data_IF_845768927767
#
_entry.id   IF_845768927767
#
_cell.length_a   1.000
_cell.length_b   1.000
_cell.length_c   1.000
_cell.angle_alpha   90.00
_cell.angle_beta   90.00
_cell.angle_gamma   90.00
#
_symmetry.space_group_name_H-M   'P 1'
#
loop_
_entity.id
_entity.type
_entity.pdbx_description
1 polymer ?
#
# COMPACT_ATOMS: atom_id res chain seq x y z
N UNK A 1 -13.04 -49.30 32.85
CA UNK A 1 -13.28 -48.89 30.98
C UNK A 1 -13.23 -47.52 30.74
N UNK A 2 -13.88 -47.00 31.31
CA UNK A 2 -13.95 -45.04 31.05
C UNK A 2 -13.06 -44.40 30.87
N UNK A 3 -11.74 -44.61 31.41
CA UNK A 3 -10.65 -43.60 31.27
C UNK A 3 -10.06 -43.77 29.92
N UNK A 4 -10.07 -44.39 29.25
CA UNK A 4 -9.53 -44.98 27.25
C UNK A 4 -10.40 -44.12 26.89
N UNK A 5 -11.83 -44.16 26.87
CA UNK A 5 -12.79 -43.44 25.91
C UNK A 5 -12.58 -41.88 26.52
N UNK A 6 -12.09 -41.44 27.94
CA UNK A 6 -12.13 -40.11 28.32
C UNK A 6 -10.43 -39.58 27.60
N UNK A 7 -9.70 -40.32 27.41
CA UNK A 7 -8.61 -39.79 26.67
C UNK A 7 -8.56 -39.80 25.13
N UNK A 8 -9.63 -41.05 24.60
CA UNK A 8 -9.55 -40.48 23.15
C UNK A 8 -10.60 -39.28 22.68
N UNK A 9 -11.46 -39.25 23.57
CA UNK A 9 -12.53 -37.79 23.42
C UNK A 9 -11.62 -36.91 23.38
N UNK A 10 -10.74 -36.64 24.71
CA UNK A 10 -9.84 -35.62 24.89
C UNK A 10 -8.47 -35.26 23.65
N UNK A 11 -8.21 -36.04 23.05
CA UNK A 11 -6.83 -36.60 22.34
C UNK A 11 -7.81 -35.93 20.50
N UNK A 12 -8.50 -36.32 20.53
CA UNK A 12 -9.55 -35.80 19.73
C UNK A 12 -10.23 -34.46 19.50
N UNK A 13 -10.41 -33.75 20.71
CA UNK A 13 -10.58 -32.55 20.89
C UNK A 13 -9.80 -31.80 21.04
N UNK A 14 -8.58 -31.40 21.34
CA UNK A 14 -6.86 -31.11 21.28
C UNK A 14 -6.56 -31.18 19.88
N UNK A 15 -6.82 -32.03 19.01
CA UNK A 15 -6.44 -32.39 17.36
C UNK A 15 -7.60 -31.02 16.98
N UNK A 16 -8.76 -31.21 17.45
CA UNK A 16 -9.88 -29.93 16.31
C UNK A 16 -9.48 -28.51 17.12
N UNK A 17 -9.32 -28.46 18.23
CA UNK A 17 -9.25 -27.15 18.37
C UNK A 17 -7.97 -26.40 17.98
N UNK A 18 -6.87 -27.45 18.12
CA UNK A 18 -5.53 -27.00 17.22
C UNK A 18 -5.82 -26.74 15.92
N UNK A 19 -6.35 -27.80 14.94
CA UNK A 19 -6.80 -27.43 13.24
C UNK A 19 -8.10 -26.08 13.62
N UNK A 20 -8.77 -25.42 13.97
CA UNK A 20 -9.41 -24.41 14.59
C UNK A 20 -8.87 -23.42 14.47
N UNK A 21 -7.77 -23.45 15.46
CA UNK A 21 -7.13 -21.99 15.33
C UNK A 21 -6.01 -21.84 14.88
N UNK A 22 -5.28 -22.91 13.51
CA UNK A 22 -4.71 -22.71 13.02
C UNK A 22 -5.49 -22.01 12.18
N UNK A 23 -6.64 -22.95 11.08
CA UNK A 23 -6.79 -22.56 9.91
C UNK A 23 -8.08 -21.36 9.73
N UNK A 24 -8.82 -21.76 10.87
CA UNK A 24 -10.10 -21.22 10.49
C UNK A 24 -9.75 -19.38 11.29
N UNK A 25 -9.62 -19.49 12.12
CA UNK A 25 -9.27 -17.81 13.21
C UNK A 25 -8.32 -17.15 12.91
N UNK A 26 -7.63 -17.15 12.09
CA UNK A 26 -6.94 -16.28 11.11
C UNK A 26 -8.23 -15.62 10.02
N UNK A 27 -8.37 -16.86 9.43
CA UNK A 27 -9.46 -16.58 8.43
C UNK A 27 -10.86 -15.43 9.18
N UNK A 28 -11.07 -16.00 10.21
CA UNK A 28 -12.50 -14.77 10.88
C UNK A 28 -11.69 -13.45 11.21
N UNK A 29 -10.29 -13.67 11.56
CA UNK A 29 -9.65 -12.12 12.31
C UNK A 29 -9.59 -11.38 11.11
N UNK A 30 -9.05 -11.85 9.58
CA UNK A 30 -8.84 -11.81 8.51
C UNK A 30 -10.56 -10.17 7.93
N UNK A 31 -11.53 -11.14 8.06
CA UNK A 31 -12.56 -10.96 7.42
C UNK A 31 -13.37 -9.81 8.00
N UNK A 32 -12.97 -9.90 9.36
CA UNK A 32 -13.43 -9.04 10.83
C UNK A 32 -12.87 -7.83 10.69
N UNK A 33 -11.56 -7.69 10.65
CA UNK A 33 -10.44 -6.86 10.59
C UNK A 33 -10.78 -5.83 8.76
N UNK A 34 -10.59 -6.88 8.23
CA UNK A 34 -10.73 -5.88 6.58
C UNK A 34 -12.04 -5.35 6.40
N UNK A 35 -13.14 -5.56 6.94
CA UNK A 35 -14.27 -5.52 6.88
C UNK A 35 -14.60 -3.46 7.59
N UNK A 36 -13.89 -4.01 9.11
CA UNK A 36 -13.88 -2.25 9.48
C UNK A 36 -13.10 -1.74 9.31
N UNK A 37 -11.64 -1.77 8.86
CA UNK A 37 -10.21 -1.18 8.17
C UNK A 37 -11.19 -0.43 6.61
N UNK A 38 -11.83 -1.11 5.71
CA UNK A 38 -12.35 -0.81 4.44
C UNK A 38 -13.69 0.21 4.95
N UNK A 39 -14.14 0.36 5.53
CA UNK A 39 -15.23 0.81 6.20
C UNK A 39 -14.70 2.49 6.94
N UNK A 40 -13.21 2.46 7.06
CA UNK A 40 -12.47 3.65 7.50
C UNK A 40 -11.47 3.71 6.26
N UNK A 41 -11.35 3.38 6.08
CA UNK A 41 -9.89 3.37 4.99
C UNK A 41 -10.46 3.95 3.65
N UNK A 42 -11.66 3.41 3.00
CA UNK A 42 -12.64 3.79 1.71
C UNK A 42 -14.09 4.45 2.31
N UNK A 43 -13.65 5.67 3.18
CA UNK A 43 -15.30 6.25 3.14
C UNK A 43 -15.93 6.75 2.25
N UNK A 44 -15.83 6.65 0.95
CA UNK A 44 -16.72 6.57 -0.52
C UNK A 44 -16.79 5.42 -0.83
N UNK A 45 -16.52 4.43 -0.25
CA UNK A 45 -17.09 2.76 -0.59
C UNK A 45 -16.39 1.97 -1.74
N UNK A 46 -16.70 1.08 -2.65
CA UNK A 46 -15.99 0.63 -3.31
C UNK A 46 -15.40 1.35 -4.89
N UNK A 47 -15.64 2.86 -4.93
CA UNK A 47 -15.30 3.45 -6.29
C UNK A 47 -13.76 3.50 -6.21
N UNK A 48 -13.62 4.50 -4.81
CA UNK A 48 -12.34 4.31 -3.92
C UNK A 48 -11.51 3.68 -4.09
N UNK A 49 -11.91 1.88 -3.10
CA UNK A 49 -11.05 1.03 -3.53
C UNK A 49 -10.85 0.64 -4.92
N UNK A 50 -11.64 0.45 -5.26
CA UNK A 50 -11.62 0.43 -6.83
C UNK A 50 -10.57 0.76 -8.16
N UNK A 51 -10.01 2.38 -7.63
CA UNK A 51 -9.33 3.70 -8.07
C UNK A 51 -7.98 3.51 -7.70
N UNK A 52 -8.31 3.05 -6.03
CA UNK A 52 -6.57 2.48 -5.38
C UNK A 52 -6.29 0.96 -5.91
N UNK A 53 -7.20 0.16 -6.24
CA UNK A 53 -6.61 -1.06 -6.67
C UNK A 53 -6.31 -0.92 -8.39
N UNK A 54 -6.69 0.10 -8.91
CA UNK A 54 -5.90 -0.01 -10.57
C UNK A 54 -4.60 1.12 -10.19
N UNK A 55 -4.39 1.87 -9.31
CA UNK A 55 -3.19 2.77 -8.89
C UNK A 55 -2.17 1.78 -8.66
N UNK A 56 -2.08 1.01 -7.51
CA UNK A 56 -1.61 -0.39 -7.36
C UNK A 56 -0.96 -1.42 -8.18
N UNK A 57 -2.01 -1.67 -9.06
CA UNK A 57 -1.72 -2.18 -10.43
C UNK A 57 -0.83 -1.59 -11.63
N UNK A 58 -0.67 -0.68 -11.48
CA UNK A 58 0.13 0.39 -11.97
C UNK A 58 1.58 0.38 -11.33
N UNK A 59 1.62 0.42 -10.16
CA UNK A 59 2.89 0.41 -9.07
C UNK A 59 3.65 -1.01 -9.55
N UNK A 60 2.68 -2.09 -9.31
CA UNK A 60 3.32 -4.07 -9.28
C UNK A 60 3.23 -4.24 -10.49
N UNK A 61 2.76 -3.87 -11.78
CA UNK A 61 2.85 -4.14 -13.17
C UNK A 61 2.34 -5.29 -13.23
N UNK A 62 0.80 -5.25 -12.49
CA UNK A 62 0.15 -6.70 -12.02
C UNK A 62 0.05 -7.56 -11.94
N UNK A 63 1.47 -7.80 -11.41
CA UNK A 63 1.89 -8.59 -10.32
C UNK A 63 1.36 -9.33 -9.50
N UNK A 64 0.33 -9.12 -9.11
CA UNK A 64 -0.33 -9.36 -7.45
C UNK A 64 -1.82 -9.18 -8.05
N UNK A 65 -2.73 -10.28 -7.24
CA UNK A 65 -3.85 -10.02 -7.20
C UNK A 65 -4.90 -9.15 -6.55
N UNK A 66 -5.91 -8.47 -7.05
CA UNK A 66 -6.57 -7.77 -5.93
C UNK A 66 -6.83 -8.00 -4.67
N UNK A 67 -7.02 -9.33 -4.59
CA UNK A 67 -7.08 -9.46 -2.65
C UNK A 67 -5.69 -9.36 -2.10
N UNK A 68 -4.38 -9.65 -2.83
CA UNK A 68 -3.09 -9.42 -2.06
C UNK A 68 -2.71 -8.00 -1.67
N UNK A 69 -3.20 -6.80 -3.06
CA UNK A 69 -2.70 -5.66 -2.94
C UNK A 69 -3.64 -4.84 -1.82
N UNK A 70 -4.87 -5.49 -1.68
CA UNK A 70 -6.00 -5.10 -0.88
C UNK A 70 -5.36 -5.56 0.86
N UNK A 71 -5.24 -6.38 0.99
CA UNK A 71 -4.50 -6.86 1.78
C UNK A 71 -3.03 -6.24 2.89
N UNK A 72 -2.59 -6.20 1.74
CA UNK A 72 -1.14 -5.20 1.96
C UNK A 72 -1.87 -3.80 1.90
N UNK A 73 -2.19 -3.19 1.67
CA UNK A 73 -2.68 -1.26 1.41
C UNK A 73 -3.65 -1.55 2.92
N UNK A 74 -4.35 -2.73 3.15
CA UNK A 74 -4.83 -1.84 4.37
C UNK A 74 -4.09 -2.92 5.43
N UNK A 75 -3.06 -3.63 5.53
CA UNK A 75 -2.28 -3.49 6.47
C UNK A 75 -0.88 -2.59 6.48
N UNK A 76 -0.73 -1.76 5.57
CA UNK A 76 0.54 -0.62 5.83
C UNK A 76 -0.66 0.71 5.99
N UNK A 77 -1.72 0.88 5.36
CA UNK A 77 -2.47 2.41 5.55
C UNK A 77 -3.25 1.97 7.28
N UNK A 78 -3.37 0.66 7.71
CA UNK A 78 -4.22 0.81 8.76
C UNK A 78 -3.28 0.95 10.09
N UNK A 79 -2.44 0.81 9.67
CA UNK A 79 -1.04 0.86 10.68
C UNK A 79 -0.44 2.66 10.69
N UNK A 80 -0.74 2.74 9.82
CA UNK A 80 -0.49 4.81 9.53
C UNK A 80 -1.50 5.41 10.20
N UNK A 81 -2.49 4.89 9.94
CA UNK A 81 -4.15 5.43 10.24
C UNK A 81 -5.08 5.06 11.59
N UNK A 82 -4.36 4.57 12.04
CA UNK A 82 -5.64 3.70 13.32
C UNK A 82 -4.58 4.16 14.83
N UNK A 83 -5.02 4.67 15.80
CA UNK A 83 -4.72 4.32 17.14
C UNK A 83 -5.01 2.76 17.71
N UNK A 84 -3.62 2.18 17.52
CA UNK A 84 -3.31 1.00 17.78
C UNK A 84 -3.36 0.61 19.33
N UNK A 85 -3.44 1.98 19.64
CA UNK A 85 -3.28 1.69 21.56
C UNK A 85 -5.19 2.22 22.26
N UNK A 86 -5.75 1.78 20.91
CA UNK A 86 -7.62 2.20 21.57
C UNK A 86 -7.71 0.42 21.87
N UNK A 87 -8.32 0.93 23.11
CA UNK A 87 -8.88 -0.86 23.78
C UNK A 87 -9.31 -1.34 22.63
N UNK A 88 -10.48 -0.64 21.84
CA UNK A 88 -11.46 -1.16 21.13
C UNK A 88 -11.21 -2.28 19.70
N UNK A 89 -10.05 -2.31 19.43
CA UNK A 89 -9.54 -2.67 18.26
C UNK A 89 -8.74 -3.85 18.41
N UNK A 90 -9.34 -5.39 19.08
CA UNK A 90 -8.54 -6.23 19.36
C UNK A 90 -8.47 -6.95 17.62
N UNK A 91 -9.27 -7.14 16.64
CA UNK A 91 -9.47 -7.84 15.39
C UNK A 91 -8.72 -7.48 14.72
N UNK A 92 -8.38 -5.60 14.42
CA UNK A 92 -7.83 -5.00 13.71
C UNK A 92 -6.30 -5.19 13.96
N UNK A 93 -6.03 -4.92 15.43
CA UNK A 93 -4.78 -5.02 15.93
C UNK A 93 -3.92 -6.18 15.26
N UNK A 94 -4.54 -7.18 16.24
CA UNK A 94 -4.29 -8.61 15.83
C UNK A 94 -4.13 -8.92 14.07
N UNK A 95 -4.24 -8.63 12.67
CA UNK A 95 -4.71 -8.69 11.57
C UNK A 95 -3.54 -7.98 11.02
N UNK A 96 -3.67 -6.43 11.52
CA UNK A 96 -2.49 -5.39 10.93
C UNK A 96 -0.74 -5.78 11.54
N UNK A 97 -0.55 -6.73 12.56
CA UNK A 97 0.44 -7.57 13.30
C UNK A 97 0.67 -8.78 12.23
N UNK A 98 -0.57 -9.27 11.69
CA UNK A 98 0.00 -10.46 10.79
C UNK A 98 0.64 -9.83 9.65
N UNK A 99 2.20 -10.63 8.78
CA UNK A 99 2.26 -10.27 7.82
C UNK A 99 1.91 -10.24 6.41
N UNK A 100 1.92 -9.19 5.47
CA UNK A 100 1.76 -9.17 3.99
C UNK A 100 1.83 -10.36 3.47
N UNK A 101 0.09 -10.94 2.42
CA UNK A 101 0.64 -11.88 1.57
C UNK A 101 2.34 -11.57 0.81
N UNK A 102 2.36 -10.30 0.28
CA UNK A 102 2.98 -9.98 -0.78
C UNK A 102 3.73 -9.24 -0.15
N UNK A 103 4.91 -9.13 -1.24
CA UNK A 103 6.79 -8.16 -0.38
C UNK A 103 6.44 -7.20 -1.92
N UNK A 104 6.61 -6.16 -1.76
CA UNK A 104 6.64 -4.84 -2.92
C UNK A 104 8.54 -5.03 -2.77
N UNK A 105 9.10 -4.65 -3.93
CA UNK A 105 10.63 -4.66 -4.22
C UNK A 105 10.44 -3.02 -3.95
N UNK A 106 11.79 -2.57 -3.72
CA UNK A 106 12.14 -1.50 -2.78
C UNK A 106 11.70 -0.05 -3.79
N UNK A 107 11.66 -0.05 -5.49
CA UNK A 107 11.10 0.77 -6.27
C UNK A 107 9.70 1.48 -5.99
N UNK A 108 8.97 -0.17 -6.19
CA UNK A 108 7.44 -0.58 -5.69
C UNK A 108 6.96 0.18 -4.34
N UNK A 109 7.67 -0.39 -3.22
CA UNK A 109 7.76 0.57 -1.96
C UNK A 109 7.63 1.85 -2.17
N UNK A 110 8.65 2.86 -2.80
CA UNK A 110 8.93 4.23 -2.88
C UNK A 110 7.87 4.70 -3.31
N UNK A 111 7.53 4.07 -4.69
CA UNK A 111 5.95 4.83 -5.39
C UNK A 111 5.01 4.57 -4.69
N UNK A 112 4.24 3.69 -3.88
CA UNK A 112 3.41 2.85 -2.93
C UNK A 112 3.42 4.43 -1.86
N UNK A 113 4.59 5.07 -1.22
CA UNK A 113 4.48 5.54 -0.02
C UNK A 113 4.21 6.97 -1.02
N UNK A 114 4.53 7.67 -2.02
CA UNK A 114 4.69 8.56 -3.09
C UNK A 114 3.26 8.68 -2.94
N UNK A 115 2.61 8.15 -3.33
CA UNK A 115 1.14 7.79 -4.17
C UNK A 115 0.34 7.78 -2.73
N UNK A 116 0.12 6.85 -2.12
CA UNK A 116 -0.56 6.90 -0.91
C UNK A 116 -0.15 7.80 0.36
N UNK A 117 0.94 8.35 0.69
CA UNK A 117 1.48 8.95 1.91
C UNK A 117 0.02 9.72 2.18
N UNK A 118 -0.84 10.57 1.62
CA UNK A 118 -1.77 11.38 2.44
C UNK A 118 -2.90 10.95 1.67
N UNK A 119 -3.52 9.39 1.41
CA UNK A 119 -4.64 8.56 1.14
C UNK A 119 -5.38 8.71 2.51
N UNK A 120 -6.74 8.67 2.03
CA UNK A 120 -7.00 9.87 1.40
C UNK A 120 -7.14 11.26 0.89
N UNK A 121 -6.58 11.52 -0.40
CA UNK A 121 -6.14 12.66 -0.42
C UNK A 121 -7.57 13.78 0.27
N UNK A 122 -7.38 14.51 1.07
CA UNK A 122 -8.15 15.45 1.86
C UNK A 122 -8.79 16.57 0.53
N UNK A 123 -9.95 16.78 0.20
CA UNK A 123 -10.73 17.12 -0.88
C UNK A 123 -10.22 18.45 -0.69
N UNK A 124 -9.40 19.31 -0.48
CA UNK A 124 -8.86 20.84 -0.58
C UNK A 124 -7.81 20.62 -1.61
N UNK A 125 -8.60 19.97 -2.87
CA UNK A 125 -7.19 20.81 -4.22
C UNK A 125 -7.62 20.49 -5.23
N UNK A 126 -8.92 19.81 -5.57
CA UNK A 126 -9.51 19.63 -7.15
C UNK A 126 -10.40 20.50 -7.75
N UNK A 127 -9.57 22.12 -7.58
CA UNK A 127 -10.30 23.29 -8.01
C UNK A 127 -9.14 24.27 -8.53
N UNK A 128 -7.77 23.39 -8.85
CA UNK A 128 -7.03 24.33 -9.70
C UNK A 128 -5.46 24.00 -9.71
N UNK A 129 -5.45 22.80 -11.01
CA UNK A 129 -4.44 23.01 -11.91
C UNK A 129 -5.01 21.91 -13.14
N UNK A 130 -6.00 22.46 -13.95
CA UNK A 130 -6.00 22.03 -15.31
C UNK A 130 -4.76 23.65 -16.03
N UNK A 131 -4.01 22.85 -17.00
CA UNK A 131 -3.19 23.78 -17.75
C UNK A 131 -1.73 24.16 -17.02
N UNK A 132 -0.98 23.52 -17.28
CA UNK A 132 0.45 23.72 -17.95
C UNK A 132 1.22 22.81 -18.73
N UNK A 133 1.46 22.82 -19.81
CA UNK A 133 2.22 21.51 -20.85
C UNK A 133 3.45 22.11 -20.83
N UNK A 134 4.70 21.80 -19.36
CA UNK A 134 5.74 21.53 -19.28
C UNK A 134 6.67 21.51 -20.52
N UNK A 135 6.51 22.89 -21.26
CA UNK A 135 7.21 23.28 -21.93
C UNK A 135 9.60 22.72 -21.59
N UNK A 136 9.92 21.48 -21.50
CA UNK A 136 10.86 21.15 -21.60
C UNK A 136 11.96 21.39 -22.42
N UNK A 137 12.21 21.67 -23.44
CA UNK A 137 12.51 21.09 -24.71
C UNK A 137 13.35 22.42 -25.08
N UNK A 138 12.97 23.75 -24.51
CA UNK A 138 13.75 24.82 -24.76
C UNK A 138 14.96 25.32 -24.16
N UNK A 139 15.39 24.60 -23.04
CA UNK A 139 16.05 25.13 -21.66
C UNK A 139 17.74 24.63 -22.17
N UNK A 140 17.76 23.63 -23.32
CA UNK A 140 18.83 22.60 -24.37
C UNK A 140 19.36 23.43 -24.68
N UNK A 141 18.74 24.59 -25.72
CA UNK A 141 19.17 25.58 -26.83
C UNK A 141 20.22 26.81 -25.87
N UNK A 142 19.50 27.38 -25.19
CA UNK A 142 20.13 28.77 -24.75
C UNK A 142 21.57 28.30 -24.14
N UNK A 143 21.66 26.77 -23.88
CA UNK A 143 23.45 26.87 -22.59
C UNK A 143 24.31 26.15 -23.88
N UNK A 144 24.18 26.12 -25.01
CA UNK A 144 25.66 25.54 -26.12
C UNK A 144 25.58 26.92 -27.06
N UNK A 145 24.67 27.93 -27.29
CA UNK A 145 24.88 29.10 -27.71
C UNK A 145 25.91 30.11 -27.08
N UNK A 146 25.87 29.70 -25.01
CA UNK A 146 26.60 30.32 -24.47
C UNK A 146 28.05 30.21 -24.59
N UNK A 147 28.63 29.02 -25.04
CA UNK A 147 29.72 28.15 -24.79
C UNK A 147 30.23 28.30 -25.75
N UNK A 148 29.06 28.22 -27.14
CA UNK A 148 29.93 28.72 -28.66
C UNK A 148 30.62 30.02 -28.74
N UNK A 149 29.93 30.94 -28.28
CA UNK A 149 30.48 32.50 -28.29
C UNK A 149 32.05 32.50 -27.76
N UNK A 150 32.24 31.82 -26.38
CA UNK A 150 33.53 32.42 -25.87
C UNK A 150 34.56 31.26 -26.42
N UNK A 151 34.34 30.35 -27.27
CA UNK A 151 35.15 29.40 -27.51
C UNK A 151 35.48 30.04 -28.92
N UNK A 152 34.81 31.44 -29.14
CA UNK A 152 35.48 32.48 -31.18
C UNK A 152 36.01 33.51 -29.98
N UNK A 153 36.01 33.84 -28.92
CA UNK A 153 36.74 35.12 -28.66
C UNK A 153 37.81 34.55 -28.33
N UNK A 154 37.83 33.48 -27.47
CA UNK A 154 39.87 33.21 -27.44
C UNK A 154 40.40 32.92 -28.39
N UNK A 155 39.82 32.26 -29.27
CA UNK A 155 41.15 32.09 -30.76
C UNK A 155 41.20 33.64 -31.54
N UNK A 156 40.37 34.38 -31.53
CA UNK A 156 40.74 35.90 -31.68
C UNK A 156 41.67 36.94 -31.05
N UNK A 157 42.32 36.01 -30.13
CA UNK A 157 43.20 36.87 -28.87
C UNK A 157 44.13 36.19 -29.29
N UNK A 158 44.75 35.25 -30.04
CA UNK A 158 46.35 34.47 -30.10
C UNK A 158 46.41 34.67 -31.58
N UNK A 159 46.44 35.53 -32.75
CA UNK A 159 46.70 35.91 -33.43
C UNK A 159 47.28 37.73 -33.44
#
# INVERSE_FOLDING_TARGET
MNFLLIAVVAGISALFSYFAIRKIYPEIVKKKASRQLEEILFPKGEHQKHEMLQTFRLITNDRFSDTEMLDYFLKIKGLQSIDINSETNFWIKKYLFHPTAIKLNYFEQVNFYKTFLNYPADEEKSFTEKSKPVNRLKKAEKGQRHQEKLVKTIKNTQE
#
